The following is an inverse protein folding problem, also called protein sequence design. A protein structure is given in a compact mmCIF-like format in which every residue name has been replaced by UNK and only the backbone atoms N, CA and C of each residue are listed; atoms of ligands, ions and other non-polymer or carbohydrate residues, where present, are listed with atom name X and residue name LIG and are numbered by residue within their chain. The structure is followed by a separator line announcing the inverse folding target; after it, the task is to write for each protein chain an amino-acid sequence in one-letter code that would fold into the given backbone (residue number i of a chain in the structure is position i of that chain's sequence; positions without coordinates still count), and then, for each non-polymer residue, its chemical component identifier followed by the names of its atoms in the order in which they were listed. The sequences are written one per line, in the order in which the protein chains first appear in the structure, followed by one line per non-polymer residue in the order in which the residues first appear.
data_IF_680170595839
#
_entry.id   IF_680170595839
#
_cell.length_a   1.000
_cell.length_b   1.000
_cell.length_c   1.000
_cell.angle_alpha   90.00
_cell.angle_beta   90.00
_cell.angle_gamma   90.00
#
_symmetry.space_group_name_H-M   'P 1'
#
loop_
_entity.id
_entity.type
_entity.pdbx_description
1 polymer ?
#
# COMPACT_ATOMS: atom_id res chain seq x y z
N UNK A 1 -26.45 -65.13 -1.42
CA UNK A 1 -26.99 -64.08 -1.19
C UNK A 1 -25.55 -63.14 -0.53
N UNK A 2 -24.79 -62.44 -1.14
CA UNK A 2 -24.13 -61.18 -0.45
C UNK A 2 -24.64 -59.84 -1.43
N UNK A 3 -25.07 -59.21 -0.13
CA UNK A 3 -25.45 -57.66 -0.79
C UNK A 3 -24.50 -57.19 -0.54
N UNK A 4 -23.76 -56.70 -1.59
CA UNK A 4 -22.52 -55.61 -1.80
C UNK A 4 -23.64 -54.27 -1.39
N UNK A 5 -23.49 -53.41 -0.19
CA UNK A 5 -24.00 -51.86 -0.18
C UNK A 5 -22.53 -51.04 -0.94
N UNK A 6 -22.68 -50.35 -1.90
CA UNK A 6 -21.67 -49.42 -2.17
C UNK A 6 -22.42 -47.99 -1.25
N UNK A 7 -21.27 -47.81 0.17
CA UNK A 7 -21.43 -46.42 0.36
C UNK A 7 -20.31 -45.54 -0.53
N UNK A 8 -21.06 -45.19 -1.12
CA UNK A 8 -21.39 -43.66 -1.82
C UNK A 8 -20.79 -42.17 -0.60
N UNK A 9 -19.43 -42.27 -0.03
CA UNK A 9 -19.34 -41.17 1.02
C UNK A 9 -19.02 -39.80 0.21
N UNK A 10 -20.36 -39.06 0.20
CA UNK A 10 -19.92 -37.91 0.06
C UNK A 10 -19.28 -37.00 0.39
N UNK A 11 -18.09 -36.52 0.15
CA UNK A 11 -17.51 -35.72 0.38
C UNK A 11 -17.86 -34.22 0.09
N UNK A 12 -18.34 -34.00 0.90
CA UNK A 12 -18.87 -32.03 1.09
C UNK A 12 -17.11 -31.71 1.12
N UNK A 13 -17.13 -31.34 -0.09
CA UNK A 13 -15.85 -30.20 -0.62
C UNK A 13 -16.37 -28.93 0.45
N UNK A 14 -16.35 -29.17 1.71
CA UNK A 14 -15.91 -27.46 2.83
C UNK A 14 -14.98 -26.46 1.89
N UNK A 15 -15.33 -25.93 0.84
CA UNK A 15 -14.31 -24.66 0.71
C UNK A 15 -13.78 -24.36 1.52
N UNK A 16 -12.81 -24.09 1.73
CA UNK A 16 -12.19 -23.65 2.61
C UNK A 16 -12.47 -22.06 1.91
N UNK A 17 -13.00 -21.37 3.13
CA UNK A 17 -12.87 -19.86 2.83
C UNK A 17 -11.99 -19.60 3.37
N UNK A 18 -10.61 -19.14 2.28
CA UNK A 18 -9.81 -18.84 2.52
C UNK A 18 -9.43 -17.59 3.89
N UNK A 19 -8.76 -18.37 4.77
CA UNK A 19 -8.84 -17.48 6.09
C UNK A 19 -8.40 -15.98 5.94
N UNK A 20 -9.21 -14.91 5.40
CA UNK A 20 -8.54 -13.33 5.32
C UNK A 20 -7.81 -13.27 6.52
N UNK A 21 -6.80 -13.17 6.55
CA UNK A 21 -6.00 -12.36 7.44
C UNK A 21 -6.25 -10.89 7.04
N UNK A 22 -6.94 -10.32 8.31
CA UNK A 22 -6.50 -8.78 7.37
C UNK A 22 -5.66 -8.45 8.22
N UNK A 23 -4.63 -7.79 6.87
CA UNK A 23 -3.52 -6.96 6.63
C UNK A 23 -3.71 -5.92 8.02
N UNK A 24 -2.32 -6.08 8.22
CA UNK A 24 -2.29 -5.63 9.89
C UNK A 24 -1.55 -4.21 9.55
N UNK A 25 -2.22 -3.21 9.98
CA UNK A 25 -1.48 -1.82 9.27
C UNK A 25 -0.18 -1.53 10.47
N UNK A 26 1.13 -1.48 10.15
CA UNK A 26 2.33 -1.64 10.62
C UNK A 26 1.81 -0.05 11.66
N UNK A 27 2.49 -0.13 12.83
CA UNK A 27 2.90 0.82 14.01
C UNK A 27 3.74 1.81 13.63
N UNK A 28 2.91 2.67 13.57
CA UNK A 28 4.55 3.96 13.46
C UNK A 28 4.05 5.21 14.77
N UNK A 29 4.86 5.54 15.33
CA UNK A 29 4.57 6.57 16.62
C UNK A 29 5.38 7.77 16.27
N UNK A 30 5.54 8.95 17.18
CA UNK A 30 5.89 10.26 17.34
C UNK A 30 6.98 10.05 18.11
N UNK A 31 8.24 8.71 17.96
CA UNK A 31 9.44 9.17 18.98
C UNK A 31 10.14 9.42 17.95
N UNK A 32 11.42 10.29 18.23
CA UNK A 32 11.98 10.62 17.54
C UNK A 32 13.38 9.70 17.02
N UNK A 33 14.18 9.82 15.78
CA UNK A 33 14.72 8.33 14.55
C UNK A 33 15.81 9.15 14.37
N UNK A 34 17.00 8.54 13.92
CA UNK A 34 18.27 8.66 13.97
C UNK A 34 17.92 7.69 12.59
N UNK A 35 18.91 7.97 11.30
CA UNK A 35 19.26 6.98 10.63
C UNK A 35 20.38 6.30 10.79
N UNK A 36 20.44 5.06 10.53
CA UNK A 36 21.47 4.31 10.84
C UNK A 36 22.32 3.95 9.62
N UNK A 37 22.89 4.50 9.80
CA UNK A 37 24.11 4.18 8.54
C UNK A 37 25.02 3.60 8.70
N UNK A 38 25.08 2.43 9.41
CA UNK A 38 25.58 0.97 9.39
C UNK A 38 24.61 -0.13 8.23
N UNK A 39 23.30 0.77 7.78
CA UNK A 39 22.65 -0.04 7.22
C UNK A 39 23.18 0.21 5.22
N UNK A 40 23.92 1.12 5.28
CA UNK A 40 24.56 1.12 3.67
C UNK A 40 25.64 1.43 3.97
N UNK A 41 27.11 0.35 3.86
CA UNK A 41 28.20 0.38 4.00
C UNK A 41 29.10 0.42 2.79
N UNK A 42 28.67 0.37 1.89
CA UNK A 42 29.02 -0.08 0.88
C UNK A 42 28.72 1.26 -0.37
N UNK A 43 27.59 1.31 -0.42
CA UNK A 43 26.44 2.42 -1.48
C UNK A 43 25.79 3.57 -0.98
N UNK A 44 25.40 4.27 -2.33
CA UNK A 44 24.50 5.21 -1.88
C UNK A 44 22.60 4.51 -1.74
N UNK A 45 22.94 3.32 -2.36
CA UNK A 45 21.37 2.41 -2.47
C UNK A 45 21.60 1.13 -2.41
N UNK A 46 20.66 0.90 -1.31
CA UNK A 46 20.31 -0.37 -1.04
C UNK A 46 18.73 -0.58 -1.50
N UNK A 47 18.65 -1.79 -2.10
CA UNK A 47 17.69 -2.53 -2.31
C UNK A 47 18.01 -4.40 -2.23
N UNK A 48 17.23 -4.72 -1.48
CA UNK A 48 17.06 -6.06 -1.01
C UNK A 48 15.54 -6.67 -0.55
N UNK A 49 15.78 -7.15 -0.35
CA UNK A 49 14.52 -8.67 0.11
C UNK A 49 15.05 -9.24 1.64
N UNK A 50 14.51 -8.81 2.80
CA UNK A 50 14.64 -9.24 3.86
C UNK A 50 14.61 -10.41 4.15
N UNK A 51 15.27 -11.40 5.52
CA UNK A 51 14.27 -12.59 5.55
C UNK A 51 13.58 -13.38 6.06
N UNK A 52 13.10 -12.44 6.14
CA UNK A 52 11.22 -12.53 6.34
C UNK A 52 10.36 -12.23 5.13
N UNK A 53 10.47 -11.64 4.48
CA UNK A 53 10.04 -11.40 2.79
C UNK A 53 9.42 -10.02 2.44
N UNK A 54 9.74 -9.59 3.81
CA UNK A 54 9.85 -7.51 3.13
C UNK A 54 10.80 -7.49 2.20
N UNK A 55 10.47 -6.16 1.77
CA UNK A 55 11.22 -5.87 0.48
C UNK A 55 11.89 -3.99 1.37
N UNK A 56 12.85 -4.13 1.39
CA UNK A 56 13.42 -2.31 1.57
C UNK A 56 14.01 -1.64 0.57
N UNK A 57 14.20 -0.43 0.85
CA UNK A 57 15.05 0.49 -0.60
C UNK A 57 15.34 1.87 0.89
N UNK A 58 16.45 1.50 0.20
CA UNK A 58 16.90 3.10 1.55
C UNK A 58 18.38 3.22 0.32
N UNK A 59 17.93 4.55 0.41
CA UNK A 59 18.57 5.75 -0.55
C UNK A 59 19.53 7.07 0.62
N UNK A 60 20.71 6.85 0.42
CA UNK A 60 21.61 8.17 1.06
C UNK A 60 22.16 8.80 0.20
N UNK A 61 21.45 10.04 -0.08
CA UNK A 61 22.22 11.45 -0.35
C UNK A 61 22.84 12.31 0.14
N UNK A 62 23.38 13.42 -0.55
CA UNK A 62 23.66 14.85 0.26
C UNK A 62 22.89 15.49 0.72
N UNK A 63 21.88 15.72 -0.07
CA UNK A 63 20.18 16.36 0.71
C UNK A 63 19.48 15.83 1.16
N UNK A 64 19.48 14.27 1.83
CA UNK A 64 18.78 13.60 2.30
C UNK A 64 19.29 12.16 2.02
N UNK A 65 18.11 11.25 3.44
CA UNK A 65 18.07 10.32 2.88
C UNK A 65 16.52 9.18 3.51
N UNK A 66 16.71 8.23 2.54
CA UNK A 66 15.27 7.92 2.45
C UNK A 66 15.15 6.09 2.83
N UNK A 67 14.44 5.91 3.88
CA UNK A 67 14.19 4.38 3.87
C UNK A 67 12.31 4.27 3.62
N UNK A 68 12.25 3.24 2.89
CA UNK A 68 11.04 2.37 2.75
C UNK A 68 11.11 0.83 2.87
N UNK A 69 10.35 0.06 3.73
CA UNK A 69 9.82 -1.17 3.91
C UNK A 69 8.31 -1.61 3.49
N UNK A 70 8.46 -2.00 2.32
CA UNK A 70 7.05 -3.26 1.87
C UNK A 70 7.16 -4.46 2.41
N UNK A 71 5.68 -4.68 3.20
CA UNK A 71 5.49 -5.71 3.86
C UNK A 71 4.76 -7.10 3.22
N UNK A 72 5.70 -8.17 2.81
CA UNK A 72 5.21 -9.30 2.46
C UNK A 72 3.78 -9.57 2.88
N UNK A 73 2.58 -9.85 1.59
CA UNK A 73 1.63 -10.04 1.71
C UNK A 73 0.53 -9.40 2.18
N UNK A 74 0.92 -8.27 1.92
CA UNK A 74 0.42 -6.89 2.85
C UNK A 74 0.21 -5.73 1.68
N UNK A 75 -0.96 -4.74 1.70
CA UNK A 75 -1.29 -3.49 1.37
C UNK A 75 -0.29 -2.32 1.75
N UNK A 76 0.17 -2.47 2.85
CA UNK A 76 0.90 -1.39 3.92
C UNK A 76 2.42 -1.77 3.64
N UNK A 77 2.79 -0.34 3.67
CA UNK A 77 4.20 0.27 4.09
C UNK A 77 4.21 1.14 4.90
N UNK A 78 5.67 0.95 5.50
CA UNK A 78 6.58 2.34 6.09
C UNK A 78 7.02 3.19 4.98
N UNK A 79 7.02 4.25 5.45
CA UNK A 79 8.11 5.14 4.65
C UNK A 79 8.47 6.18 5.85
N UNK A 80 10.04 6.89 5.62
CA UNK A 80 10.74 7.62 6.55
C UNK A 80 11.76 8.35 5.30
N UNK A 81 11.88 9.27 5.77
CA UNK A 81 13.01 10.27 5.52
C UNK A 81 13.78 10.96 6.34
N UNK A 82 14.57 11.31 6.23
CA UNK A 82 15.59 11.94 6.92
C UNK A 82 16.60 13.44 6.52
N UNK A 83 16.56 14.29 7.49
CA UNK A 83 17.74 15.27 6.58
C UNK A 83 19.36 14.50 6.35
N UNK A 84 19.93 15.50 5.89
CA UNK A 84 21.10 15.28 5.85
C UNK A 84 22.19 14.84 7.02
N UNK A 85 21.61 15.08 7.92
CA UNK A 85 22.34 15.24 9.30
C UNK A 85 22.25 13.95 9.86
N UNK A 86 21.34 13.13 9.47
CA UNK A 86 20.75 11.66 9.67
C UNK A 86 19.06 11.84 10.40
N UNK A 87 18.88 12.63 11.11
CA UNK A 87 17.77 12.83 11.68
C UNK A 87 16.66 12.83 11.00
N UNK A 88 15.64 12.14 11.49
CA UNK A 88 14.55 11.84 10.63
C UNK A 88 13.60 13.43 10.19
N UNK A 89 13.09 13.41 9.82
CA UNK A 89 12.22 14.35 8.80
C UNK A 89 10.66 13.81 8.73
N UNK A 90 10.47 12.83 8.61
CA UNK A 90 9.12 12.28 8.14
C UNK A 90 9.02 11.16 8.14
N UNK A 91 7.91 10.33 8.64
CA UNK A 91 7.87 9.31 9.00
C UNK A 91 6.09 8.95 8.85
N UNK A 92 5.58 7.69 8.66
CA UNK A 92 4.26 7.42 8.51
C UNK A 92 4.04 5.85 7.88
N UNK A 93 2.86 5.24 7.70
CA UNK A 93 2.09 4.24 6.71
C UNK A 93 2.05 4.60 5.42
N UNK A 94 1.93 3.82 4.40
CA UNK A 94 1.58 3.84 3.15
C UNK A 94 1.02 2.52 2.50
N UNK A 95 0.30 3.19 1.38
CA UNK A 95 -0.15 1.95 0.70
C UNK A 95 1.07 1.34 -0.40
N UNK A 96 1.17 0.21 -0.79
CA UNK A 96 2.65 -0.14 -1.00
C UNK A 96 2.99 -0.12 -2.52
N UNK A 97 2.11 0.34 -3.61
CA UNK A 97 2.13 0.83 -4.87
C UNK A 97 2.35 2.45 -4.38
N UNK A 98 3.16 2.91 -3.66
CA UNK A 98 2.88 4.71 -3.90
C UNK A 98 1.95 5.33 -3.46
N UNK A 99 0.91 4.82 -3.19
CA UNK A 99 -0.72 5.56 -3.81
C UNK A 99 -0.65 6.72 -3.02
N UNK A 100 -0.57 6.89 -1.39
CA UNK A 100 -1.11 7.55 -0.22
C UNK A 100 -0.40 6.99 0.94
N UNK A 101 -0.72 7.82 1.88
CA UNK A 101 -0.63 8.31 3.09
C UNK A 101 -1.49 7.68 3.80
N UNK A 102 -1.52 6.44 4.97
CA UNK A 102 -2.29 5.85 5.75
C UNK A 102 -1.98 5.91 7.55
N UNK A 103 -3.28 6.83 7.85
CA UNK A 103 -3.46 7.00 9.62
C UNK A 103 -2.60 8.06 9.91
N UNK A 104 -1.84 8.19 10.92
CA UNK A 104 -0.67 9.11 10.97
C UNK A 104 0.07 9.44 10.83
N UNK A 105 0.67 10.44 10.60
CA UNK A 105 2.44 10.83 10.10
C UNK A 105 2.71 12.04 10.66
N UNK A 106 4.19 11.83 10.77
CA UNK A 106 4.95 12.73 11.54
C UNK A 106 5.69 13.52 11.06
N UNK A 107 6.12 14.90 10.93
CA UNK A 107 7.00 15.73 10.78
C UNK A 107 7.67 16.20 11.77
N UNK A 108 9.24 16.40 11.61
CA UNK A 108 10.37 16.65 12.69
C UNK A 108 11.33 17.69 11.81
N UNK A 109 11.65 18.82 12.80
CA UNK A 109 12.53 19.88 12.47
C UNK A 109 13.73 19.14 11.91
N UNK A 110 15.01 19.86 11.63
CA UNK A 110 15.93 19.37 11.36
C UNK A 110 16.89 18.87 13.23
N UNK A 111 16.49 19.45 14.38
CA UNK A 111 17.05 19.73 15.71
C UNK A 111 16.38 18.07 16.08
N UNK A 112 15.34 17.44 15.26
CA UNK A 112 14.70 16.13 15.69
C UNK A 112 13.26 16.73 16.97
N UNK A 113 13.05 17.86 16.90
CA UNK A 113 11.18 18.17 17.87
C UNK A 113 10.45 17.90 16.64
N UNK A 114 9.43 17.37 17.03
CA UNK A 114 8.05 16.93 16.32
C UNK A 114 7.34 18.69 16.38
N UNK A 115 7.04 18.51 14.42
CA UNK A 115 6.45 19.85 14.22
C UNK A 115 5.10 19.63 13.46
N UNK A 116 4.74 18.82 13.47
CA UNK A 116 3.56 18.45 12.77
C UNK A 116 3.08 17.13 13.09
N UNK A 117 1.17 16.84 13.10
CA UNK A 117 1.49 15.37 13.18
C UNK A 117 -0.09 15.74 12.53
N UNK A 118 -0.47 14.59 11.30
CA UNK A 118 -1.51 15.02 10.27
C UNK A 118 -1.66 13.73 10.12
N UNK A 119 -3.38 13.33 10.60
CA UNK A 119 -4.27 12.38 10.32
C UNK A 119 -4.38 12.17 9.14
N UNK A 120 -3.92 11.53 8.19
CA UNK A 120 -4.46 11.40 6.67
C UNK A 120 -5.62 10.47 5.89
N UNK A 121 -6.21 9.67 7.28
CA UNK A 121 -7.46 9.33 7.42
C UNK A 121 -8.63 10.19 7.15
N UNK A 122 -8.37 11.13 8.01
CA UNK A 122 -9.58 12.17 8.61
C UNK A 122 -10.20 12.40 7.71
N UNK A 123 -9.86 13.11 6.85
CA UNK A 123 -10.68 13.56 5.55
C UNK A 123 -11.97 12.47 4.95
N UNK A 124 -11.72 11.12 4.80
CA UNK A 124 -12.05 10.08 4.24
C UNK A 124 -12.96 8.97 4.80
N UNK A 125 -14.36 9.52 5.41
CA UNK A 125 -15.35 8.71 5.74
C UNK A 125 -14.99 7.25 4.87
N UNK A 126 -15.11 6.97 3.61
CA UNK A 126 -15.07 6.35 3.06
C UNK A 126 -13.73 5.21 3.23
N UNK A 127 -13.32 4.46 3.94
CA UNK A 127 -12.31 4.08 4.16
C UNK A 127 -11.55 3.06 3.23
N UNK A 128 -9.88 3.20 3.76
CA UNK A 128 -9.48 2.53 2.33
C UNK A 128 -9.75 0.63 2.68
N UNK A 129 -10.59 0.11 3.81
CA UNK A 129 -10.67 -1.08 3.88
C UNK A 129 -12.10 -1.07 2.96
N UNK A 130 -13.42 0.29 3.09
CA UNK A 130 -14.39 0.75 1.89
C UNK A 130 -13.50 0.42 -0.22
N UNK A 131 -12.50 0.72 -0.29
CA UNK A 131 -11.92 0.47 -1.20
C UNK A 131 -11.51 -0.94 -1.66
N UNK A 132 -10.73 -1.38 -0.88
CA UNK A 132 -10.65 -3.36 -0.90
C UNK A 132 -11.69 -3.72 -1.08
N UNK A 133 -13.04 -3.57 -0.31
CA UNK A 133 -14.00 -4.22 -0.64
C UNK A 133 -14.74 -3.65 -2.40
N UNK A 134 -14.37 -2.60 -2.30
CA UNK A 134 -15.35 -2.22 -3.69
C UNK A 134 -14.64 -3.02 -4.66
N UNK A 135 -13.07 -3.12 -4.63
CA UNK A 135 -12.03 -3.57 -5.70
C UNK A 135 -12.77 -5.15 -5.82
N UNK A 136 -12.63 -6.14 -4.94
CA UNK A 136 -13.04 -7.27 -4.68
C UNK A 136 -14.19 -7.24 -5.52
N UNK A 137 -15.58 -6.37 -4.93
CA UNK A 137 -16.81 -6.68 -6.05
C UNK A 137 -16.90 -6.27 -7.18
N UNK A 138 -15.89 -5.41 -7.97
CA UNK A 138 -15.88 -5.10 -9.33
C UNK A 138 -14.89 -6.00 -9.86
N UNK A 139 -14.39 -7.39 -8.92
CA UNK A 139 -13.20 -7.74 -10.04
C UNK A 139 -11.76 -6.93 -10.33
N UNK A 140 -11.67 -6.02 -9.67
CA UNK A 140 -10.45 -5.23 -10.17
C UNK A 140 -9.12 -5.85 -9.04
N UNK A 141 -8.07 -6.43 -9.62
CA UNK A 141 -7.24 -6.89 -8.89
C UNK A 141 -6.34 -5.80 -8.41
N UNK A 142 -5.88 -6.07 -7.01
CA UNK A 142 -4.97 -5.46 -6.07
C UNK A 142 -3.74 -6.37 -5.86
N UNK A 143 -2.55 -5.98 -6.03
CA UNK A 143 -1.92 -6.98 -5.39
C UNK A 143 -0.79 -6.58 -3.94
N UNK A 144 -0.81 -7.59 -3.65
CA UNK A 144 -0.27 -7.52 -2.12
C UNK A 144 1.49 -7.47 -2.24
N UNK A 145 1.81 -6.89 -1.52
CA UNK A 145 3.59 -7.42 -1.39
C UNK A 145 3.98 -5.97 -1.78
N UNK A 146 5.72 -6.16 -2.10
CA UNK A 146 6.29 -5.30 -2.97
C UNK A 146 6.29 -5.43 -4.62
N UNK A 147 5.80 -3.96 -4.92
CA UNK A 147 4.92 -3.76 -6.36
C UNK A 147 6.76 -2.93 -6.79
N UNK A 148 7.21 -4.03 -7.79
CA UNK A 148 7.97 -3.78 -8.64
C UNK A 148 7.97 -3.44 -9.76
N UNK A 149 8.94 -2.75 -10.03
CA UNK A 149 8.82 -2.43 -12.14
C UNK A 149 9.08 -3.51 -12.70
N UNK A 150 9.67 -4.05 -12.50
CA UNK A 150 9.99 -5.64 -13.16
C UNK A 150 8.25 -6.30 -13.06
N UNK A 151 7.86 -6.05 -12.20
CA UNK A 151 6.49 -6.95 -11.96
C UNK A 151 5.24 -6.62 -13.18
N UNK A 152 5.55 -5.34 -13.89
CA UNK A 152 4.36 -5.15 -14.68
C UNK A 152 3.56 -3.72 -14.10
N UNK A 153 2.80 -3.83 -15.07
CA UNK A 153 0.99 -2.90 -14.45
C UNK A 153 0.78 -3.50 -12.94
N UNK A 154 0.45 -2.53 -12.28
CA UNK A 154 -0.32 -2.79 -11.22
C UNK A 154 -1.14 -1.53 -10.75
N UNK A 155 -2.73 -2.20 -10.36
CA UNK A 155 -3.35 -1.34 -9.72
C UNK A 155 -3.26 -0.29 -9.08
N UNK A 156 -3.29 1.68 -9.55
CA UNK A 156 -2.77 2.48 -8.73
C UNK A 156 -4.30 2.55 -7.65
N UNK A 157 -3.66 3.07 -6.43
CA UNK A 157 -5.05 3.91 -5.78
C UNK A 157 -4.46 4.86 -4.94
N UNK A 158 -4.96 6.25 -5.61
CA UNK A 158 -4.56 7.42 -4.12
C UNK A 158 -5.54 8.15 -4.19
N UNK A 159 -5.34 9.02 -3.05
CA UNK A 159 -5.86 9.92 -2.65
C UNK A 159 -5.83 11.44 -3.52
N UNK A 160 -6.89 12.33 -3.28
CA UNK A 160 -6.78 13.70 -4.38
C UNK A 160 -7.75 14.57 -2.93
N UNK A 161 -7.63 15.84 -3.23
CA UNK A 161 -8.55 16.74 -2.77
C UNK A 161 -9.24 17.71 -4.10
N UNK A 162 -10.29 17.34 -4.61
CA UNK A 162 -10.48 17.74 -5.89
C UNK A 162 -11.80 18.74 -5.05
N UNK A 163 -11.94 20.18 -5.74
CA UNK A 163 -12.47 21.38 -5.55
C UNK A 163 -13.20 20.92 -3.95
N UNK A 164 -12.09 20.85 -2.83
CA UNK A 164 -11.96 20.50 -1.41
C UNK A 164 -12.61 19.37 -1.03
N UNK A 165 -13.09 18.56 -1.75
CA UNK A 165 -13.79 17.51 -1.47
C UNK A 165 -12.80 16.02 -1.93
N UNK A 166 -12.78 15.58 -0.73
CA UNK A 166 -11.83 14.01 -0.47
C UNK A 166 -12.35 13.36 -1.95
N UNK A 167 -11.85 12.68 -2.60
CA UNK A 167 -11.56 11.74 -3.49
C UNK A 167 -10.82 10.03 -3.30
N UNK A 168 -10.68 9.24 -3.88
CA UNK A 168 -10.44 8.06 -3.97
C UNK A 168 -10.28 8.12 -5.40
N UNK A 169 -8.97 7.57 -6.02
CA UNK A 169 -9.16 7.37 -7.70
C UNK A 169 -8.26 6.02 -7.62
N UNK A 170 -8.87 5.68 -8.58
CA UNK A 170 -8.35 4.17 -8.62
C UNK A 170 -7.88 3.52 -10.38
N UNK A 171 -6.76 3.48 -10.59
CA UNK A 171 -6.85 3.23 -11.82
C UNK A 171 -6.12 1.68 -12.15
N UNK A 172 -6.71 1.21 -13.04
CA UNK A 172 -6.58 -0.25 -12.68
C UNK A 172 -6.66 -0.95 -14.47
N UNK A 173 -6.05 -1.58 -14.89
CA UNK A 173 -6.27 -2.81 -16.42
C UNK A 173 -7.34 -3.51 -16.60
N UNK A 174 -8.27 -2.80 -17.06
CA UNK A 174 -9.43 -3.08 -17.32
C UNK A 174 -9.31 -4.01 -18.49
N UNK A 175 -8.33 -3.96 -19.52
CA UNK A 175 -8.12 -4.39 -20.75
C UNK A 175 -6.75 -4.84 -20.93
N UNK A 176 -6.38 -5.98 -22.05
CA UNK A 176 -4.76 -5.81 -22.69
C UNK A 176 -4.45 -4.21 -22.73
N UNK A 177 -5.04 -3.77 -23.57
CA UNK A 177 -4.85 -2.30 -24.13
C UNK A 177 -5.89 -1.09 -23.46
N UNK A 178 -6.31 -1.48 -22.47
CA UNK A 178 -7.49 -0.06 -21.87
C UNK A 178 -6.96 -0.61 -20.13
N UNK A 179 -6.69 1.25 -19.66
CA UNK A 179 -6.95 1.08 -18.05
C UNK A 179 -8.48 1.84 -17.92
N UNK A 180 -8.89 1.63 -17.21
CA UNK A 180 -10.23 2.58 -16.69
C UNK A 180 -9.57 3.42 -15.04
N UNK A 181 -9.80 4.36 -15.27
CA UNK A 181 -9.53 5.43 -14.14
C UNK A 181 -11.15 5.69 -13.47
N UNK A 182 -11.45 5.04 -12.07
CA UNK A 182 -12.71 5.26 -11.43
C UNK A 182 -11.99 6.27 -10.32
N UNK A 183 -13.28 7.18 -10.29
CA UNK A 183 -13.37 8.64 -8.98
C UNK A 183 -14.00 8.22 -8.23
N UNK A 184 -13.92 7.92 -7.23
CA UNK A 184 -15.20 7.78 -6.04
C UNK A 184 -15.22 9.24 -4.65
N UNK A 185 -16.11 9.77 -4.62
CA UNK A 185 -16.51 10.20 -3.47
C UNK A 185 -15.77 9.94 -1.84
N UNK A 186 -14.87 10.18 -1.37
CA UNK A 186 -13.97 9.73 -0.74
C UNK A 186 -14.87 9.84 0.81
N UNK A 187 -16.02 10.52 1.00
CA UNK A 187 -16.73 10.03 2.03
C UNK A 187 -17.76 9.53 1.65
N UNK A 188 -18.60 8.91 0.44
CA UNK A 188 -19.25 8.54 0.77
C UNK A 188 -19.54 6.94 -0.20
N UNK A 189 -18.58 7.21 -0.85
CA UNK A 189 -18.00 6.07 -1.99
C UNK A 189 -18.62 6.01 -2.76
N UNK A 190 -19.44 6.75 -2.83
CA UNK A 190 -20.40 6.96 -5.02
C UNK A 190 -19.40 7.03 -5.77
N UNK A 191 -19.17 6.74 -6.87
CA UNK A 191 -18.74 6.74 -8.16
C UNK A 191 -19.29 7.68 -8.67
N UNK A 192 -17.54 8.81 -8.74
CA UNK A 192 -18.59 9.76 -9.59
C UNK A 192 -17.90 10.58 -10.81
N UNK A 193 -16.74 9.52 -11.31
CA UNK A 193 -16.64 9.09 -12.93
C UNK A 193 -16.14 7.42 -12.97
N UNK A 194 -16.59 7.17 -14.30
CA UNK A 194 -15.60 6.28 -14.91
C UNK A 194 -14.94 6.88 -16.44
N UNK A 195 -13.61 6.67 -16.62
CA UNK A 195 -13.14 6.85 -17.54
C UNK A 195 -12.32 5.77 -18.37
N UNK A 196 -12.19 5.51 -19.34
CA UNK A 196 -11.55 4.32 -20.53
C UNK A 196 -10.13 5.64 -20.92
N UNK A 197 -9.03 4.95 -20.99
CA UNK A 197 -8.04 5.29 -21.33
C UNK A 197 -7.23 3.98 -22.35
N UNK A 198 -6.64 4.50 -23.38
CA UNK A 198 -5.47 3.64 -24.04
C UNK A 198 -4.66 3.56 -23.22
N UNK A 199 -4.42 1.79 -23.26
CA UNK A 199 -2.69 1.50 -22.14
C UNK A 199 -1.62 1.52 -23.71
N UNK A 200 -0.59 2.46 -23.66
CA UNK A 200 0.64 2.21 -24.23
C UNK A 200 1.71 1.78 -23.76
N UNK A 201 2.08 0.32 -23.71
CA UNK A 201 3.53 0.04 -23.25
C UNK A 201 4.57 0.66 -23.54
N UNK A 202 5.26 1.60 -23.33
CA UNK A 202 6.43 2.28 -24.01
C UNK A 202 7.48 1.15 -23.52
#
# INVERSE_FOLDING_TARGET
MKKIVFFLSLMIVVSCKSQNKKDILPSVDNKFEKFDSNKIKDSDVLREFLSNGNYIEINAANSGKYYQETFKDSYYMISKSYYPNGNIKSKGAGFNGDGFQIGKWYEFDEKGNLIKEVDYDKPYKFTFEDILMFCEKEGISLTKGPVLQSTGFHTTIIRRVEKEKPVWVIEWRKKSNVLETITLDGTTGKVISRRDSEYINN
#
